data_IF_721982413522
#
_entry.id   IF_721982413522
#
_cell.length_a   1.000
_cell.length_b   1.000
_cell.length_c   1.000
_cell.angle_alpha   90.00
_cell.angle_beta   90.00
_cell.angle_gamma   90.00
#
_symmetry.space_group_name_H-M   'P 1'
#
loop_
_entity.id
_entity.type
_entity.pdbx_description
1 polymer ?
#
# COMPACT_ATOMS: atom_id res chain seq x y z
N UNK A 1 11.00 -8.86 8.26
CA UNK A 1 12.46 -9.06 8.48
C UNK A 1 13.33 -9.70 7.53
N UNK A 2 14.36 -9.20 7.56
CA UNK A 2 15.22 -9.68 5.93
C UNK A 2 15.74 -11.17 6.67
N UNK A 3 15.99 -12.04 6.01
CA UNK A 3 16.61 -13.45 6.41
C UNK A 3 18.19 -13.25 6.39
N UNK A 4 18.89 -13.85 6.94
CA UNK A 4 20.19 -14.09 6.98
C UNK A 4 21.17 -14.40 5.83
N UNK A 5 20.65 -15.26 4.69
CA UNK A 5 20.73 -15.41 3.71
C UNK A 5 20.89 -14.16 2.67
N UNK A 6 19.72 -13.54 2.80
CA UNK A 6 19.88 -12.37 1.94
C UNK A 6 20.88 -11.34 2.42
N UNK A 7 21.13 -10.93 3.51
CA UNK A 7 22.35 -9.57 3.91
C UNK A 7 23.18 -10.50 3.64
N UNK A 8 23.60 -11.94 3.61
CA UNK A 8 25.31 -12.59 3.50
C UNK A 8 25.43 -12.54 2.03
N UNK A 9 24.21 -12.49 0.81
CA UNK A 9 24.38 -12.28 -0.43
C UNK A 9 24.81 -10.49 -0.65
N UNK A 10 24.78 -9.68 -0.13
CA UNK A 10 25.57 -8.47 -0.13
C UNK A 10 26.88 -8.66 0.09
N UNK A 11 27.74 -8.57 -1.10
CA UNK A 11 29.15 -7.76 -1.37
C UNK A 11 29.25 -6.70 0.16
N UNK A 12 29.91 -7.46 0.93
CA UNK A 12 30.83 -6.99 2.10
C UNK A 12 30.13 -7.08 3.30
N UNK A 13 29.68 -8.19 3.27
CA UNK A 13 28.59 -8.10 4.65
C UNK A 13 28.82 -9.78 4.96
N UNK A 14 29.64 -10.31 6.06
CA UNK A 14 29.95 -11.01 6.60
C UNK A 14 28.80 -12.20 7.23
N UNK A 15 29.06 -13.32 7.57
CA UNK A 15 27.87 -14.17 8.61
C UNK A 15 27.48 -13.12 9.85
N UNK A 16 28.98 -13.20 10.90
CA UNK A 16 29.18 -12.08 12.02
C UNK A 16 28.31 -11.16 11.64
N UNK A 17 28.42 -10.62 10.62
CA UNK A 17 28.22 -8.95 10.71
C UNK A 17 26.17 -8.94 10.53
N UNK A 18 26.29 -9.75 9.35
CA UNK A 18 25.11 -10.27 9.29
C UNK A 18 23.63 -10.79 10.79
N UNK A 19 24.51 -11.49 11.81
CA UNK A 19 24.01 -12.01 12.80
C UNK A 19 23.63 -10.85 13.88
N UNK A 20 24.64 -10.03 14.20
CA UNK A 20 25.13 -8.75 14.48
C UNK A 20 23.81 -7.29 14.25
N UNK A 21 23.59 -7.22 13.36
CA UNK A 21 22.36 -6.64 12.39
C UNK A 21 21.03 -7.45 13.14
N UNK A 22 20.71 -8.00 12.41
CA UNK A 22 19.72 -9.20 12.99
C UNK A 22 19.25 -9.27 14.22
N UNK A 23 20.42 -9.57 15.22
CA UNK A 23 20.16 -9.18 16.62
C UNK A 23 19.59 -7.81 17.30
N UNK A 24 20.26 -6.61 16.82
CA UNK A 24 20.35 -5.10 17.25
C UNK A 24 18.59 -5.29 16.55
N UNK A 25 18.47 -5.55 15.03
CA UNK A 25 16.83 -5.36 14.81
C UNK A 25 15.58 -6.20 15.64
N UNK A 26 16.09 -6.90 16.07
CA UNK A 26 15.12 -7.79 17.13
C UNK A 26 14.98 -7.40 18.42
N UNK A 27 15.74 -6.36 19.06
CA UNK A 27 16.03 -5.90 19.98
C UNK A 27 14.66 -4.68 19.85
N UNK A 28 14.95 -3.83 18.79
CA UNK A 28 13.97 -2.65 18.58
C UNK A 28 12.58 -3.16 18.26
N UNK A 29 12.17 -3.96 17.28
CA UNK A 29 10.89 -4.87 17.27
C UNK A 29 10.15 -5.98 18.00
N UNK A 30 8.96 -5.95 18.70
CA UNK A 30 8.22 -7.03 19.09
C UNK A 30 8.15 -8.35 18.57
N UNK A 31 9.45 -9.33 18.62
CA UNK A 31 9.43 -10.43 17.72
C UNK A 31 8.55 -11.73 18.62
N UNK A 32 8.22 -11.88 19.51
CA UNK A 32 7.88 -12.71 20.59
C UNK A 32 6.85 -12.87 20.16
N UNK A 33 5.79 -14.26 21.47
CA UNK A 33 4.57 -14.30 21.33
C UNK A 33 4.19 -12.83 22.24
N UNK A 34 2.64 -12.78 22.31
CA UNK A 34 1.87 -12.02 22.67
C UNK A 34 1.22 -12.21 23.25
N UNK A 35 0.01 -11.92 24.01
CA UNK A 35 -1.24 -12.22 24.18
C UNK A 35 -2.32 -11.27 23.29
N UNK A 36 -3.85 -12.30 22.76
CA UNK A 36 -4.18 -11.82 22.07
C UNK A 36 -4.80 -10.51 22.52
N UNK A 37 -5.06 -10.33 23.87
CA UNK A 37 -5.93 -9.14 24.35
C UNK A 37 -4.57 -7.91 24.45
N UNK A 38 -2.98 -8.01 24.21
CA UNK A 38 -2.34 -7.23 23.83
C UNK A 38 -2.29 -6.58 22.39
N UNK A 39 -2.52 -7.98 21.22
CA UNK A 39 -2.54 -7.85 19.42
C UNK A 39 -4.29 -6.62 19.94
N UNK A 40 -5.73 -6.97 20.53
CA UNK A 40 -6.25 -6.03 20.45
C UNK A 40 -6.43 -5.00 20.59
N UNK A 41 -5.38 -4.46 21.70
CA UNK A 41 -5.28 -3.22 22.20
C UNK A 41 -4.42 -2.28 21.39
N UNK A 42 -3.25 -2.74 21.11
CA UNK A 42 -2.18 -2.50 19.86
C UNK A 42 -3.25 -1.85 18.67
N UNK A 43 -3.93 -2.78 18.28
CA UNK A 43 -4.86 -1.87 17.03
C UNK A 43 -5.56 -1.23 17.29
N UNK A 44 -6.33 -0.71 18.89
CA UNK A 44 -7.15 0.48 18.62
C UNK A 44 -6.13 1.76 18.22
N UNK A 45 -4.38 1.69 18.29
CA UNK A 45 -3.53 2.74 18.10
C UNK A 45 -3.44 2.63 16.78
N UNK A 46 -3.96 1.76 15.83
CA UNK A 46 -4.14 2.16 13.83
C UNK A 46 -4.95 3.11 13.66
N UNK A 47 -4.00 3.84 12.76
CA UNK A 47 -4.64 4.90 12.26
C UNK A 47 -5.53 4.41 10.65
N UNK A 48 -6.81 5.05 10.92
CA UNK A 48 -7.95 4.60 9.69
C UNK A 48 -7.65 5.56 9.24
N UNK A 49 -7.92 6.25 7.34
CA UNK A 49 -8.32 7.41 6.52
C UNK A 49 -9.65 7.24 6.45
N UNK A 50 -9.83 8.13 6.12
CA UNK A 50 -11.48 8.15 5.68
C UNK A 50 -11.51 8.18 4.18
N UNK A 51 -12.70 7.62 4.07
CA UNK A 51 -12.77 7.42 2.55
C UNK A 51 -13.81 8.90 1.85
N UNK A 52 -13.78 10.26 3.06
CA UNK A 52 -14.86 10.83 2.80
C UNK A 52 -16.19 10.72 2.68
N UNK A 53 -16.48 9.21 3.06
CA UNK A 53 -18.40 9.08 3.05
C UNK A 53 -18.67 7.94 4.11
N UNK A 54 -19.37 8.61 4.60
CA UNK A 54 -19.95 7.78 6.58
C UNK A 54 -19.99 6.97 6.21
N UNK A 55 -21.03 6.04 5.00
CA UNK A 55 -21.56 4.86 4.56
C UNK A 55 -20.53 4.37 4.53
N UNK A 56 -19.46 4.49 3.48
CA UNK A 56 -18.00 3.45 3.33
C UNK A 56 -17.35 3.61 4.48
N UNK A 57 -16.89 5.00 5.07
CA UNK A 57 -16.57 4.69 6.53
C UNK A 57 -16.74 3.30 7.60
N UNK A 58 -18.39 3.41 7.84
CA UNK A 58 -19.04 2.53 8.23
C UNK A 58 -19.16 1.03 8.02
N UNK A 59 -19.40 0.81 6.75
CA UNK A 59 -19.32 -0.51 5.60
C UNK A 59 -17.82 -0.98 5.96
N UNK A 60 -17.10 -0.55 5.99
CA UNK A 60 -15.45 -0.72 6.51
C UNK A 60 -15.43 -0.94 8.11
N UNK A 61 -16.15 -0.13 8.65
CA UNK A 61 -16.36 -0.81 10.24
C UNK A 61 -16.61 -2.34 10.34
N UNK A 62 -17.86 -2.76 9.62
CA UNK A 62 -18.05 -4.33 9.96
C UNK A 62 -17.88 -4.99 8.54
N UNK A 63 -16.95 -4.86 7.75
CA UNK A 63 -17.15 -5.86 6.98
C UNK A 63 -15.35 -6.26 6.94
N UNK A 64 -15.38 -7.50 7.68
CA UNK A 64 -14.66 -8.67 7.49
C UNK A 64 -14.23 -9.02 6.27
N UNK A 65 -13.40 -8.09 6.12
CA UNK A 65 -12.52 -7.97 4.32
C UNK A 65 -12.07 -9.23 4.66
N UNK A 66 -12.70 -10.28 3.72
CA UNK A 66 -12.26 -11.65 3.35
C UNK A 66 -11.17 -11.87 2.99
N UNK A 67 -9.73 -12.19 3.82
CA UNK A 67 -8.73 -12.97 3.48
C UNK A 67 -9.32 -13.85 2.74
N UNK A 68 -9.12 -14.35 1.35
CA UNK A 68 -9.82 -15.02 0.89
C UNK A 68 -8.24 -15.20 0.34
N UNK A 69 -8.21 -16.75 0.62
CA UNK A 69 -6.91 -17.68 -0.34
C UNK A 69 -7.24 -17.06 -1.45
N UNK A 70 -6.45 -16.72 -1.99
CA UNK A 70 -6.03 -16.29 -4.03
C UNK A 70 -6.05 -17.36 -4.49
N UNK A 71 -7.39 -17.40 -5.18
CA UNK A 71 -7.99 -18.13 -6.70
C UNK A 71 -8.99 -17.91 -7.03
N UNK A 72 -8.28 -17.05 -8.83
CA UNK A 72 -9.23 -16.90 -9.29
C UNK A 72 -10.14 -16.23 -9.54
N UNK A 73 -10.33 -14.99 -9.64
CA UNK A 73 -11.32 -14.05 -9.96
C UNK A 73 -10.67 -13.34 -11.33
N UNK A 74 -11.19 -12.78 -12.94
CA UNK A 74 -10.29 -12.12 -13.09
C UNK A 74 -11.40 -10.57 -12.83
N UNK A 75 -10.90 -9.68 -13.92
CA UNK A 75 -11.30 -7.95 -14.02
C UNK A 75 -11.04 -6.73 -12.92
N UNK A 76 -10.02 -6.18 -13.16
CA UNK A 76 -9.23 -4.74 -13.06
C UNK A 76 -9.25 -4.40 -11.26
N UNK A 77 -8.08 -4.99 -11.04
CA UNK A 77 -7.86 -5.05 -9.71
C UNK A 77 -6.65 -3.79 -9.13
N UNK A 78 -7.39 -2.63 -8.80
CA UNK A 78 -7.04 -1.51 -7.93
C UNK A 78 -6.18 -2.17 -7.00
N UNK A 79 -5.06 -2.33 -6.28
CA UNK A 79 -4.34 -2.09 -5.15
C UNK A 79 -4.47 -0.70 -4.31
N UNK A 80 -5.42 -0.80 -3.25
CA UNK A 80 -5.46 0.48 -2.48
C UNK A 80 -5.24 -0.15 -0.87
N UNK A 81 -4.27 -0.41 -0.28
CA UNK A 81 -3.97 -0.75 1.37
C UNK A 81 -5.58 -0.56 1.78
N UNK A 82 -5.83 -0.90 2.88
CA UNK A 82 -7.36 -1.29 4.07
C UNK A 82 -7.02 -2.53 5.27
N UNK A 83 -8.07 -2.25 6.02
CA UNK A 83 -8.16 -3.36 7.08
C UNK A 83 -9.38 -2.74 7.83
N UNK A 84 -9.92 -3.46 9.15
CA UNK A 84 -10.72 -3.48 9.57
C UNK A 84 -11.30 -2.50 10.84
N UNK A 85 -11.42 -1.09 10.49
CA UNK A 85 -11.19 -0.37 11.75
C UNK A 85 -12.03 0.89 10.98
N UNK A 86 -13.09 0.86 10.58
CA UNK A 86 -13.76 2.28 9.75
C UNK A 86 -12.70 3.10 9.10
N UNK A 87 -13.29 3.28 7.59
CA UNK A 87 -12.07 3.85 6.47
C UNK A 87 -10.72 3.08 6.32
N UNK A 88 -9.60 3.52 5.88
CA UNK A 88 -8.72 2.35 5.30
C UNK A 88 -7.64 2.56 6.64
N UNK A 89 -7.45 1.26 7.19
CA UNK A 89 -6.45 1.11 8.23
C UNK A 89 -4.73 0.95 7.81
N UNK A 90 -4.33 1.25 8.30
CA UNK A 90 -2.70 1.52 7.68
C UNK A 90 -1.77 0.19 8.57
N UNK A 91 -1.30 -0.76 7.78
CA UNK A 91 -0.47 -1.87 8.06
C UNK A 91 -1.01 -2.59 7.21
N UNK A 92 -1.61 -2.77 6.45
CA UNK A 92 -2.51 -4.08 5.84
C UNK A 92 -2.57 -3.63 4.22
N UNK A 93 -2.98 -4.47 3.47
CA UNK A 93 -2.96 -4.29 2.15
C UNK A 93 -4.69 -4.37 2.43
N UNK A 94 -5.70 -3.65 1.88
CA UNK A 94 -6.49 -3.47 1.11
C UNK A 94 -6.54 -4.00 -0.70
N UNK A 95 -7.55 -4.45 -1.17
CA UNK A 95 -8.18 -4.69 -2.53
C UNK A 95 -9.03 -3.91 -2.49
N UNK A 96 -9.33 -2.93 -3.88
CA UNK A 96 -10.18 -2.52 -4.75
C UNK A 96 -10.67 -3.19 -5.82
N UNK A 97 -12.11 -4.33 -6.07
CA UNK A 97 -12.31 -4.97 -6.98
C UNK A 97 -13.15 -4.27 -7.58
N UNK A 98 -13.80 -4.57 -8.93
CA UNK A 98 -15.05 -3.78 -9.60
C UNK A 98 -15.03 -3.60 -10.72
N UNK A 99 -16.11 -4.01 -11.60
CA UNK A 99 -15.37 -3.31 -13.36
C UNK A 99 -15.36 -1.18 -13.49
N UNK A 100 -14.99 -1.54 -14.89
CA UNK A 100 -14.24 -0.49 -14.97
C UNK A 100 -15.50 0.86 -14.77
N UNK A 101 -15.14 2.06 -14.40
CA UNK A 101 -16.23 2.82 -13.81
C UNK A 101 -16.56 2.53 -12.80
N UNK A 102 -16.40 1.87 -12.02
CA UNK A 102 -17.41 1.76 -10.54
C UNK A 102 -16.68 2.58 -9.18
N UNK A 103 -16.13 3.63 -9.44
CA UNK A 103 -15.73 4.36 -8.79
C UNK A 103 -14.37 4.28 -7.84
N UNK A 104 -13.31 3.21 -8.08
CA UNK A 104 -12.08 2.28 -7.53
C UNK A 104 -10.99 3.72 -7.72
N UNK A 105 -10.51 4.50 -9.31
CA UNK A 105 -9.63 5.53 -9.13
C UNK A 105 -10.05 6.67 -8.04
N UNK A 106 -11.54 7.08 -8.48
CA UNK A 106 -11.74 8.45 -7.84
C UNK A 106 -12.07 8.37 -6.60
N UNK A 107 -12.04 7.02 -5.80
CA UNK A 107 -11.88 6.71 -4.04
C UNK A 107 -10.11 6.52 -3.80
N UNK A 108 -9.35 6.43 -5.19
CA UNK A 108 -7.78 6.38 -5.09
C UNK A 108 -7.32 7.97 -5.01
N UNK A 109 -8.25 8.67 -5.79
CA UNK A 109 -7.73 10.57 -5.65
C UNK A 109 -9.00 11.11 -4.81
N UNK A 110 -9.57 10.09 -3.74
CA UNK A 110 -10.01 10.56 -2.49
C UNK A 110 -8.73 10.54 -1.24
N UNK A 111 -8.61 9.21 -0.73
CA UNK A 111 -7.49 8.77 -0.55
C UNK A 111 -6.08 9.51 -0.64
N UNK A 112 -5.46 10.20 -1.64
CA UNK A 112 -4.53 11.13 -1.86
C UNK A 112 -4.22 12.28 -0.96
N UNK A 113 -6.00 12.74 -0.60
CA UNK A 113 -5.85 14.05 0.25
C UNK A 113 -6.15 13.80 1.51
N UNK A 114 -7.40 12.59 1.75
CA UNK A 114 -7.59 12.54 2.93
C UNK A 114 -6.48 12.37 4.12
N UNK A 115 -5.18 11.11 3.52
CA UNK A 115 -4.15 10.66 4.15
C UNK A 115 -3.37 12.16 4.70
N UNK A 116 -3.45 13.20 3.79
CA UNK A 116 -2.51 14.18 4.70
C UNK A 116 -3.50 15.03 5.60
N UNK A 117 -4.97 14.83 5.97
CA UNK A 117 -5.65 15.66 7.00
C UNK A 117 -4.67 15.27 8.02
N UNK A 118 -5.02 15.98 9.45
CA UNK A 118 -4.60 15.30 10.82
C UNK A 118 -5.68 13.75 11.03
N UNK A 119 -4.93 13.10 12.16
CA UNK A 119 -5.45 12.28 12.67
C UNK A 119 -6.70 12.52 13.21
N UNK A 120 -7.19 13.34 13.88
CA UNK A 120 -8.11 13.69 14.46
C UNK A 120 -9.23 14.13 13.26
N UNK A 121 -9.06 14.12 12.10
CA UNK A 121 -9.99 14.30 10.66
C UNK A 121 -9.82 13.05 9.84
N UNK A 122 -9.55 11.83 10.45
CA UNK A 122 -9.11 10.77 9.42
C UNK A 122 -8.57 10.67 8.93
N UNK A 123 -7.47 11.80 8.89
CA UNK A 123 -6.18 11.25 8.20
C UNK A 123 -5.46 10.60 8.37
N UNK A 124 -4.04 10.96 7.97
CA UNK A 124 -2.44 10.04 8.69
C UNK A 124 -1.57 10.97 9.03
N UNK A 125 -1.49 12.00 8.45
CA UNK A 125 -0.52 13.13 8.45
C UNK A 125 0.67 12.83 7.91
N UNK A 126 0.33 12.13 6.24
CA UNK A 126 1.16 12.21 5.68
C UNK A 126 1.06 11.94 4.30
N UNK A 127 2.33 11.98 3.52
CA UNK A 127 2.48 12.18 1.82
C UNK A 127 1.35 11.19 1.27
N UNK A 128 1.32 10.77 0.50
CA UNK A 128 0.65 9.93 -0.31
C UNK A 128 2.04 9.69 -1.86
N UNK A 129 2.08 7.70 -2.05
CA UNK A 129 2.92 7.49 -3.11
C UNK A 129 1.41 7.31 -4.67
N UNK A 130 1.52 7.03 -5.56
CA UNK A 130 0.65 6.77 -6.64
C UNK A 130 1.28 5.93 -7.63
N UNK A 131 1.53 4.48 -7.62
CA UNK A 131 1.72 4.41 -8.79
C UNK A 131 0.65 4.11 -10.27
N UNK A 132 0.49 4.92 -11.14
CA UNK A 132 -0.30 4.39 -12.18
C UNK A 132 0.20 4.07 -13.65
N UNK A 133 -0.33 2.78 -13.73
CA UNK A 133 -0.58 1.70 -14.75
C UNK A 133 -1.23 1.82 -16.10
N UNK A 134 -2.17 2.75 -16.24
CA UNK A 134 -3.42 2.79 -16.58
C UNK A 134 -3.98 4.32 -17.03
N UNK A 135 -3.17 5.14 -16.77
CA UNK A 135 -2.88 6.52 -16.90
C UNK A 135 -4.16 7.21 -16.47
N UNK A 136 -4.91 6.86 -15.54
CA UNK A 136 -5.73 7.46 -14.75
C UNK A 136 -5.98 8.61 -13.73
N UNK A 137 -5.02 8.74 -13.31
CA UNK A 137 -4.68 9.59 -12.42
C UNK A 137 -4.61 10.84 -13.24
N UNK A 138 -5.40 11.59 -12.32
CA UNK A 138 -5.59 13.72 -12.94
C UNK A 138 -5.38 14.63 -11.46
N UNK A 139 -4.53 15.41 -11.45
CA UNK A 139 -4.06 16.17 -9.95
C UNK A 139 -5.26 17.05 -10.10
N UNK A 140 -5.56 17.50 -11.61
CA UNK A 140 -6.89 18.44 -11.26
C UNK A 140 -7.92 17.96 -10.60
N UNK A 141 -8.53 16.44 -10.33
CA UNK A 141 -8.92 15.81 -8.98
C UNK A 141 -9.01 16.24 -7.82
N UNK A 142 -7.33 16.04 -7.34
CA UNK A 142 -6.99 16.49 -6.50
C UNK A 142 -6.76 17.78 -5.65
N UNK A 143 -7.18 18.69 -6.51
CA UNK A 143 -7.38 20.08 -6.05
C UNK A 143 -8.90 20.05 -6.13
N UNK A 144 -9.68 19.65 -6.46
CA UNK A 144 -11.21 20.10 -6.39
C UNK A 144 -11.20 18.99 -5.06
N UNK A 145 -10.46 18.12 -4.80
CA UNK A 145 -11.50 16.99 -3.48
C UNK A 145 -10.92 18.22 -2.25
N UNK A 146 -9.37 18.57 -2.30
CA UNK A 146 -8.29 19.57 -1.57
C UNK A 146 -9.11 20.89 -1.05
N UNK A 147 -10.18 21.60 -1.90
CA UNK A 147 -11.37 22.84 -2.06
C UNK A 147 -12.58 21.92 -1.07
N UNK A 148 -12.44 20.89 -0.67
CA UNK A 148 -13.30 20.51 -0.46
C UNK A 148 -12.90 20.17 1.55
N UNK A 149 -11.84 20.28 1.61
CA UNK A 149 -11.43 20.07 2.99
C UNK A 149 -10.80 21.28 3.75
N UNK A 150 -10.90 22.17 2.79
CA UNK A 150 -10.08 23.62 3.16
C UNK A 150 -8.68 23.53 3.09
N UNK A 151 -8.14 22.59 1.80
CA UNK A 151 -6.80 22.29 2.01
C UNK A 151 -6.34 23.39 0.65
N UNK A 152 -4.93 23.82 0.66
CA UNK A 152 -4.49 24.92 -0.43
C UNK A 152 -4.27 23.03 -1.68
N UNK A 153 -4.89 23.70 -2.68
CA UNK A 153 -4.45 22.77 -3.98
C UNK A 153 -3.09 22.20 -4.29
N UNK A 154 -2.41 23.02 -4.16
CA UNK A 154 -0.63 23.06 -4.52
C UNK A 154 -0.01 22.04 -3.80
N UNK A 155 -0.05 23.07 -2.25
CA UNK A 155 0.38 21.97 -1.12
C UNK A 155 -0.10 20.67 -1.13
N UNK A 156 -1.56 20.56 -1.49
CA UNK A 156 -1.75 18.86 -1.20
C UNK A 156 -0.97 17.81 -2.65
N UNK A 157 -1.02 18.41 -4.08
CA UNK A 157 -0.16 17.89 -5.29
C UNK A 157 1.36 17.65 -4.96
N UNK A 158 1.99 18.70 -4.36
CA UNK A 158 3.28 18.40 -3.29
C UNK A 158 3.48 17.66 -2.84
N UNK A 159 2.64 17.07 -1.85
CA UNK A 159 2.50 15.58 -0.76
C UNK A 159 2.51 14.39 -1.84
N UNK A 160 1.68 14.38 -2.84
CA UNK A 160 1.69 13.29 -3.95
C UNK A 160 2.79 13.08 -4.98
N UNK A 161 3.58 11.87 -4.32
CA UNK A 161 4.77 11.43 -5.73
C UNK A 161 3.81 10.43 -6.13
N UNK A 162 4.27 10.82 -7.55
CA UNK A 162 3.46 10.03 -8.70
C UNK A 162 4.33 9.49 -9.53
N UNK A 163 3.92 8.48 -10.00
CA UNK A 163 5.18 7.48 -11.11
C UNK A 163 3.82 6.97 -11.81
N UNK A 164 4.06 6.98 -13.36
CA UNK A 164 3.67 6.03 -14.71
C UNK A 164 4.47 4.67 -14.27
N UNK A 165 4.17 3.53 -14.44
CA UNK A 165 4.53 2.24 -14.76
C UNK A 165 4.21 1.89 -16.49
N UNK A 166 5.30 1.34 -17.21
CA UNK A 166 4.96 0.99 -18.37
C UNK A 166 5.10 -0.34 -18.92
N UNK A 167 5.34 -1.12 -18.11
CA UNK A 167 5.66 -2.69 -17.92
C UNK A 167 5.51 -3.10 -16.39
N UNK A 168 5.47 -4.62 -16.00
CA UNK A 168 5.64 -5.22 -14.88
C UNK A 168 7.00 -4.99 -14.43
N UNK A 169 8.06 -5.41 -14.73
CA UNK A 169 9.32 -4.84 -14.65
C UNK A 169 10.04 -3.63 -13.79
N UNK A 170 9.49 -2.40 -14.40
CA UNK A 170 9.23 -0.98 -13.91
C UNK A 170 8.78 -0.60 -12.96
N UNK A 171 7.50 -1.62 -12.95
CA UNK A 171 6.33 -1.44 -11.81
C UNK A 171 7.01 -2.21 -10.79
N UNK A 172 8.04 -3.08 -10.68
CA UNK A 172 8.70 -3.94 -9.68
C UNK A 172 9.95 -3.03 -8.79
N UNK A 173 10.58 -1.93 -9.97
CA UNK A 173 11.73 -1.09 -9.70
C UNK A 173 11.22 0.57 -8.94
N UNK A 174 10.06 0.70 -9.38
CA UNK A 174 9.14 1.94 -8.82
C UNK A 174 8.76 1.33 -7.11
N UNK A 175 8.14 0.22 -6.67
CA UNK A 175 8.63 -0.08 -5.43
C UNK A 175 10.01 0.19 -4.65
N UNK A 176 10.75 -0.55 -5.23
CA UNK A 176 11.98 -0.18 -4.93
C UNK A 176 12.20 1.20 -4.71
N UNK A 177 12.10 1.98 -5.12
CA UNK A 177 12.03 3.81 -5.35
C UNK A 177 11.14 4.23 -3.95
N UNK A 178 10.23 3.76 -3.90
CA UNK A 178 9.13 4.13 -3.16
C UNK A 178 9.53 3.72 -1.42
N UNK A 179 10.16 2.16 -1.61
CA UNK A 179 10.64 2.24 -0.50
C UNK A 179 11.86 3.09 -0.04
N UNK A 180 12.56 3.44 -0.62
CA UNK A 180 13.60 4.17 -0.50
C UNK A 180 12.56 6.15 -0.03
N UNK A 181 12.02 6.35 -0.50
CA UNK A 181 11.45 7.22 -0.61
C UNK A 181 11.05 7.44 0.61
N UNK A 182 9.80 6.51 1.32
CA UNK A 182 8.97 6.03 2.80
C UNK A 182 10.79 6.32 3.84
N UNK A 183 11.25 5.74 3.47
CA UNK A 183 12.86 5.53 4.14
C UNK A 183 12.78 7.43 4.86
N UNK A 184 12.47 8.58 4.07
CA UNK A 184 13.23 9.63 4.03
C UNK A 184 12.28 10.47 4.50
N UNK A 185 10.72 10.27 4.17
CA UNK A 185 9.70 11.13 4.51
C UNK A 185 8.72 10.31 4.89
N UNK A 186 7.45 10.42 5.48
CA UNK A 186 6.43 10.12 6.26
C UNK A 186 5.60 9.70 5.06
N UNK A 187 5.01 8.93 4.91
CA UNK A 187 3.98 8.58 3.46
C UNK A 187 2.74 7.62 4.71
N UNK A 188 2.01 8.03 4.27
CA UNK A 188 0.58 7.28 4.78
C UNK A 188 -0.56 6.63 3.84
N UNK A 189 0.40 6.36 2.61
CA UNK A 189 -0.77 5.99 2.27
C UNK A 189 0.26 5.29 1.12
N UNK A 190 -0.08 4.21 0.43
CA UNK A 190 1.00 3.89 -1.34
C UNK A 190 -0.65 3.23 -1.96
N UNK A 191 -0.81 4.19 -3.59
CA UNK A 191 -1.89 3.36 -4.04
C UNK A 191 -1.21 2.85 -5.27
N UNK A 192 -1.11 1.44 -5.90
CA UNK A 192 -1.20 0.94 -7.11
C UNK A 192 -2.34 1.00 -7.45
N UNK A 193 -2.69 1.75 -8.80
CA UNK A 193 -4.02 1.92 -9.99
C UNK A 193 -3.59 1.78 -11.56
N UNK A 194 -3.03 -0.23 -11.27
CA UNK A 194 -3.27 -0.69 -10.76
C UNK A 194 -2.81 -2.56 -11.34
N UNK A 195 -2.68 -3.01 -10.01
CA UNK A 195 -1.37 -3.74 -9.28
C UNK A 195 -1.35 -5.42 -10.74
N UNK A 196 -2.67 -5.33 -11.28
CA UNK A 196 -2.17 -6.39 -11.87
C UNK A 196 -2.22 -6.09 -13.56
N UNK A 197 -2.78 -5.16 -14.21
CA UNK A 197 -2.81 -4.92 -15.41
C UNK A 197 -1.40 -4.90 -16.65
N UNK A 198 -0.53 -4.48 -15.93
CA UNK A 198 0.96 -4.84 -16.72
C UNK A 198 1.09 -6.17 -16.73
N UNK A 199 0.57 -6.97 -15.46
CA UNK A 199 1.13 -8.16 -15.38
C UNK A 199 -0.05 -8.94 -16.50
N UNK A 200 -1.20 -8.59 -16.71
CA UNK A 200 -1.92 -9.50 -17.64
C UNK A 200 -1.03 -9.03 -18.91
N UNK A 201 -0.92 -7.89 -19.00
CA UNK A 201 -0.42 -7.44 -20.67
C UNK A 201 1.09 -8.55 -20.92
N UNK A 202 1.86 -8.14 -20.21
CA UNK A 202 3.26 -8.83 -20.16
C UNK A 202 3.21 -10.07 -20.02
N UNK A 203 2.41 -11.12 -19.63
CA UNK A 203 2.03 -12.55 -19.63
C UNK A 203 1.27 -12.92 -19.98
N UNK A 204 0.57 -13.21 -21.30
CA UNK A 204 -0.36 -13.40 -22.46
C UNK A 204 -0.39 -15.16 -22.84
N UNK A 205 -1.74 -14.93 -22.37
CA UNK A 205 -2.21 -17.04 -22.52
C UNK A 205 -1.92 -17.56 -21.84
N UNK A 206 -2.76 -19.12 -21.82
CA UNK A 206 -2.68 -20.03 -20.55
C UNK A 206 -0.94 -20.42 -20.27
N UNK A 207 0.17 -20.65 -21.26
CA UNK A 207 1.51 -20.94 -20.97
C UNK A 207 2.14 -20.29 -20.18
N UNK A 208 1.98 -19.30 -19.93
CA UNK A 208 2.87 -17.92 -19.24
C UNK A 208 1.79 -18.33 -18.02
N UNK A 209 0.65 -18.47 -17.87
CA UNK A 209 -0.13 -18.28 -16.20
C UNK A 209 0.95 -18.32 -15.37
N UNK A 210 1.97 -19.61 -15.30
CA UNK A 210 2.38 -20.18 -13.73
C UNK A 210 3.73 -18.81 -13.75
N UNK A 211 4.36 -18.25 -14.56
CA UNK A 211 4.96 -16.99 -14.71
C UNK A 211 4.70 -16.10 -13.88
N UNK A 212 3.35 -15.57 -14.96
CA UNK A 212 2.72 -14.61 -14.17
C UNK A 212 2.46 -14.78 -12.35
N UNK A 213 1.58 -15.82 -12.48
CA UNK A 213 1.13 -15.96 -10.54
C UNK A 213 2.79 -15.97 -9.90
N UNK A 214 3.68 -16.48 -10.35
CA UNK A 214 4.91 -16.19 -10.02
C UNK A 214 5.36 -14.60 -9.47
N UNK A 215 5.86 -13.91 -10.45
CA UNK A 215 6.16 -12.50 -10.54
C UNK A 215 4.96 -11.34 -9.60
N UNK A 216 3.31 -11.85 -9.96
CA UNK A 216 2.59 -10.84 -9.14
C UNK A 216 2.53 -11.41 -7.84
N UNK A 217 2.99 -12.87 -7.23
CA UNK A 217 3.03 -13.36 -6.01
C UNK A 217 4.26 -12.38 -5.46
N UNK A 218 5.32 -12.21 -5.89
CA UNK A 218 6.18 -11.53 -5.71
C UNK A 218 6.08 -9.90 -5.67
N UNK A 219 5.59 -9.66 -6.69
CA UNK A 219 5.20 -7.84 -6.57
C UNK A 219 4.30 -7.85 -5.37
N UNK A 220 3.21 -8.94 -4.72
CA UNK A 220 1.89 -8.76 -3.83
C UNK A 220 3.16 -8.82 -2.53
N UNK A 221 3.95 -9.62 -2.38
CA UNK A 221 4.62 -10.04 -1.22
C UNK A 221 5.42 -8.51 -0.88
N UNK A 222 6.22 -8.45 -1.40
CA UNK A 222 7.15 -7.03 -1.69
C UNK A 222 6.08 -5.68 -1.35
N UNK A 223 4.78 -5.69 -2.04
CA UNK A 223 4.36 -4.72 -1.22
C UNK A 223 3.50 -4.77 0.57
N UNK A 224 3.25 -6.04 0.81
CA UNK A 224 3.02 -6.47 2.06
C UNK A 224 4.19 -6.55 3.08
N UNK A 225 5.25 -6.79 2.59
CA UNK A 225 6.74 -5.98 3.49
C UNK A 225 6.92 -4.66 3.62
N UNK A 226 6.86 -3.68 2.69
CA UNK A 226 6.69 -2.40 2.48
C UNK A 226 5.84 -1.78 3.73
N UNK A 227 4.32 -2.33 3.45
CA UNK A 227 3.50 -1.64 4.86
C UNK A 227 3.27 -2.03 5.69
N UNK A 228 4.47 -3.83 6.03
CA UNK A 228 4.27 -4.09 7.39
C UNK A 228 5.50 -3.70 8.24
N UNK A 229 6.02 -2.97 7.75
CA UNK A 229 7.44 -2.66 8.18
C UNK A 229 7.38 -0.44 7.93
N UNK A 230 6.50 -0.31 8.24
CA UNK A 230 6.41 1.81 7.38
C UNK A 230 5.57 2.24 9.18
N UNK A 231 5.05 1.49 10.45
CA UNK A 231 4.65 2.10 11.26
C UNK A 231 4.81 1.57 12.32
#
# INVERSE_FOLDING_TARGET
MATKKQLVGIKGISEVKAEKMLKAAREMVNVGFTTAADVLESRKDLITLSTGSNAVDELLKGALVRRKKLLNVFYDIVFLLMCDLGGVETGSITELFGEFRTGKTQLCHQLCVTCQLPVDRGGGEGKALFIDTEGTFRPQRLQAIAERYGLDGDSVLDNVAFARAYNSEHQMQLLVQASAMMAESRFALVIVDSATALFRTDYSGRGELAARQQELAKYVSRISRLVAHSF
#
